data_IF_746602513574
#
_entry.id   IF_746602513574
#
_cell.length_a   1.000
_cell.length_b   1.000
_cell.length_c   1.000
_cell.angle_alpha   90.00
_cell.angle_beta   90.00
_cell.angle_gamma   90.00
#
_symmetry.space_group_name_H-M   'P 1'
#
loop_
_entity.id
_entity.type
_entity.pdbx_description
1 polymer ?
#
# COMPACT_ATOMS: atom_id res chain seq x y z
N UNK A 1 1.86 32.67 26.27
CA UNK A 1 1.66 33.49 25.52
C UNK A 1 1.65 32.39 24.19
N UNK A 2 0.55 32.36 22.89
CA UNK A 2 0.64 31.49 22.19
C UNK A 2 1.45 32.21 20.85
N UNK A 3 2.17 31.31 20.27
CA UNK A 3 2.94 32.14 18.95
C UNK A 3 2.13 32.53 17.88
N UNK A 4 1.71 33.55 17.14
CA UNK A 4 1.11 34.10 16.18
C UNK A 4 1.26 32.57 14.88
N UNK A 5 -0.25 32.58 14.46
CA UNK A 5 -0.12 31.20 13.57
C UNK A 5 0.43 32.05 12.41
N UNK A 6 1.41 31.40 11.60
CA UNK A 6 1.64 31.76 10.32
C UNK A 6 0.15 31.96 9.11
N UNK A 7 0.05 32.57 8.47
CA UNK A 7 -0.76 33.00 7.38
C UNK A 7 -0.71 32.05 6.36
N UNK A 8 -1.80 31.06 5.71
CA UNK A 8 -1.59 30.82 4.12
C UNK A 8 -0.25 31.05 3.47
N UNK A 9 -0.72 32.19 3.22
CA UNK A 9 0.42 33.10 2.00
C UNK A 9 1.57 33.04 2.32
N UNK A 10 1.82 33.08 3.49
CA UNK A 10 3.45 32.97 4.34
C UNK A 10 3.99 31.52 3.97
N UNK A 11 2.95 30.46 4.66
CA UNK A 11 3.24 28.91 3.84
C UNK A 11 3.75 28.91 2.76
N UNK A 12 2.68 29.24 1.61
CA UNK A 12 2.86 29.51 0.20
C UNK A 12 4.39 29.77 -0.17
N UNK A 13 5.11 31.21 0.35
CA UNK A 13 6.00 31.67 0.04
C UNK A 13 7.25 30.76 0.35
N UNK A 14 6.97 30.28 1.34
CA UNK A 14 8.13 29.42 2.15
C UNK A 14 8.67 28.41 1.31
N UNK A 15 7.34 27.45 0.49
CA UNK A 15 7.49 26.35 -0.37
C UNK A 15 8.37 26.34 -1.66
N UNK A 16 9.19 26.09 -1.76
CA UNK A 16 10.10 25.52 -2.66
C UNK A 16 9.50 25.18 -3.68
N UNK A 17 8.98 25.04 -4.63
CA UNK A 17 8.41 24.60 -6.16
C UNK A 17 9.04 23.69 -6.77
N UNK A 18 9.11 22.42 -6.90
CA UNK A 18 9.55 21.88 -7.79
C UNK A 18 10.06 22.41 -9.25
N UNK A 19 11.39 21.98 -9.38
CA UNK A 19 11.65 22.47 -10.81
C UNK A 19 10.99 22.17 -12.08
N UNK A 20 11.12 22.15 -13.38
CA UNK A 20 10.71 21.50 -13.77
C UNK A 20 11.00 19.87 -14.49
N UNK A 21 12.27 20.00 -14.09
CA UNK A 21 13.06 18.86 -14.34
C UNK A 21 12.28 17.81 -13.14
N UNK A 22 12.59 18.15 -12.10
CA UNK A 22 11.97 17.71 -10.78
C UNK A 22 10.53 16.97 -10.98
N UNK A 23 9.61 17.77 -11.75
CA UNK A 23 8.43 17.55 -11.99
C UNK A 23 8.19 16.23 -13.27
N UNK A 24 9.11 16.59 -14.12
CA UNK A 24 9.08 15.87 -14.85
C UNK A 24 9.46 14.29 -14.32
N UNK A 25 10.45 14.46 -13.76
CA UNK A 25 11.12 12.59 -12.51
C UNK A 25 10.11 12.23 -11.77
N UNK A 26 9.07 13.23 -11.17
CA UNK A 26 8.05 12.72 -10.38
C UNK A 26 6.92 11.95 -11.40
N UNK A 27 6.64 13.12 -12.62
CA UNK A 27 5.96 12.20 -13.59
C UNK A 27 5.90 10.97 -14.04
N UNK A 28 7.29 10.82 -14.42
CA UNK A 28 7.56 9.35 -15.06
C UNK A 28 8.09 8.58 -13.94
N UNK A 29 8.45 8.32 -12.63
CA UNK A 29 8.20 7.73 -11.57
C UNK A 29 6.55 7.16 -11.64
N UNK A 30 5.39 8.24 -10.93
CA UNK A 30 4.09 7.92 -11.39
C UNK A 30 3.59 7.17 -12.20
N UNK A 31 4.64 7.34 -13.44
CA UNK A 31 3.88 6.61 -14.69
C UNK A 31 4.32 5.12 -14.61
N UNK A 32 5.87 5.21 -14.45
CA UNK A 32 6.01 3.59 -14.02
C UNK A 32 5.55 2.90 -13.05
N UNK A 33 4.72 3.08 -11.67
CA UNK A 33 3.63 3.02 -11.09
C UNK A 33 2.51 2.03 -11.65
N UNK A 34 2.20 3.16 -13.02
CA UNK A 34 1.07 2.61 -13.77
C UNK A 34 0.83 0.79 -14.15
N UNK A 35 -0.83 0.27 -13.69
CA UNK A 35 -1.02 -1.10 -13.45
C UNK A 35 0.27 -1.60 -12.33
N UNK A 36 0.43 -1.15 -11.13
CA UNK A 36 0.87 -1.75 -10.07
C UNK A 36 -0.05 -1.95 -8.76
N UNK A 37 -0.25 -2.73 -8.20
CA UNK A 37 -0.51 -3.19 -6.70
C UNK A 37 0.02 -3.87 -5.76
N UNK A 38 0.03 -3.44 -4.44
CA UNK A 38 1.09 -3.81 -3.43
C UNK A 38 -0.37 -4.49 -2.74
N UNK A 39 -0.25 -5.56 -1.95
CA UNK A 39 -0.67 -5.90 -0.66
C UNK A 39 -0.24 -6.52 0.50
N UNK A 40 -0.11 -5.78 1.52
CA UNK A 40 0.02 -6.11 2.67
C UNK A 40 -1.27 -6.89 3.63
N UNK A 41 -0.57 -8.31 3.88
CA UNK A 41 -1.69 -8.64 4.95
C UNK A 41 -0.69 -9.85 6.21
N UNK A 42 -1.66 -9.52 7.12
CA UNK A 42 -0.92 -10.04 8.26
C UNK A 42 -1.70 -10.96 9.43
N UNK A 43 -1.16 -12.03 9.63
CA UNK A 43 -2.48 -12.89 10.83
C UNK A 43 -1.86 -12.00 12.05
N UNK A 44 -3.05 -11.63 12.98
CA UNK A 44 -3.01 -10.63 14.34
C UNK A 44 -2.87 -12.34 15.10
N UNK A 45 -2.76 -11.44 16.68
CA UNK A 45 -2.81 -12.77 17.64
C UNK A 45 -4.10 -12.91 17.45
N UNK A 46 -4.97 -11.88 17.62
CA UNK A 46 -6.52 -12.71 17.88
C UNK A 46 -6.52 -14.21 16.83
N UNK A 47 -6.24 -14.52 15.58
CA UNK A 47 -6.35 -15.12 14.64
C UNK A 47 -6.63 -14.60 13.23
N UNK A 48 -7.27 -12.86 13.41
CA UNK A 48 -7.84 -12.00 12.36
C UNK A 48 -7.02 -11.76 11.24
N UNK A 49 -7.39 -12.10 10.14
CA UNK A 49 -5.93 -10.84 9.11
C UNK A 49 -6.37 -10.25 8.53
N UNK A 50 -5.80 -9.33 8.56
CA UNK A 50 -5.95 -7.23 8.33
C UNK A 50 -4.99 -7.55 7.09
N UNK A 51 -5.88 -6.67 5.86
CA UNK A 51 -4.98 -6.63 4.67
C UNK A 51 -5.11 -5.62 4.38
N UNK A 52 -4.40 -4.54 3.91
CA UNK A 52 -3.67 -3.40 3.25
C UNK A 52 -3.50 -3.46 1.29
N UNK A 53 -4.41 -2.64 0.85
CA UNK A 53 -4.02 -2.52 -0.64
C UNK A 53 -3.88 -1.50 -1.04
N UNK A 54 -2.88 -1.49 -1.95
CA UNK A 54 -2.73 0.48 -2.23
C UNK A 54 -2.64 -0.11 -4.01
N UNK A 55 -3.42 0.69 -4.64
CA UNK A 55 -3.46 0.35 -6.77
C UNK A 55 -3.29 1.59 -7.31
N UNK A 56 -2.08 1.38 -7.76
CA UNK A 56 -2.10 2.63 -8.65
C UNK A 56 -2.93 1.99 -10.43
N UNK A 57 -3.69 1.80 -10.15
CA UNK A 57 -4.93 1.00 -11.33
C UNK A 57 -4.20 1.62 -12.99
N UNK A 58 -4.54 0.85 -14.08
CA UNK A 58 -4.51 1.53 -15.43
C UNK A 58 -4.87 2.54 -15.83
N UNK A 59 -3.97 3.55 -16.04
CA UNK A 59 -4.44 4.73 -16.46
C UNK A 59 -4.36 5.90 -15.36
N UNK A 60 -3.68 5.90 -14.48
CA UNK A 60 -3.12 6.30 -13.60
C UNK A 60 -4.30 6.58 -12.48
N UNK A 61 -5.33 5.46 -12.55
CA UNK A 61 -6.49 5.94 -10.90
C UNK A 61 -5.17 5.04 -9.87
N UNK A 62 -5.53 6.42 -8.75
CA UNK A 62 -5.30 5.51 -7.42
C UNK A 62 -5.97 5.13 -6.71
N UNK A 63 -5.87 3.77 -5.78
CA UNK A 63 -6.55 3.51 -4.49
C UNK A 63 -6.02 3.23 -3.60
N UNK A 64 -6.71 3.23 -2.14
CA UNK A 64 -6.30 2.26 -0.83
C UNK A 64 -7.45 2.08 -0.55
N UNK A 65 -6.94 0.85 -0.02
CA UNK A 65 -8.01 0.19 0.79
C UNK A 65 -7.49 -1.21 1.80
N UNK A 66 -8.93 -1.12 2.58
CA UNK A 66 -8.12 -2.40 3.28
C UNK A 66 -9.04 -3.34 4.22
N UNK A 67 -9.29 -4.04 4.56
CA UNK A 67 -10.19 -5.05 5.18
C UNK A 67 -9.58 -6.47 5.86
N UNK A 68 -10.36 -6.55 6.78
CA UNK A 68 -10.26 -7.58 8.06
C UNK A 68 -11.21 -9.04 7.97
N UNK A 69 -10.33 -10.10 7.85
CA UNK A 69 -11.26 -11.28 7.74
C UNK A 69 -11.16 -12.25 9.30
N UNK A 70 -12.08 -12.38 9.79
CA UNK A 70 -12.61 -13.06 11.24
C UNK A 70 -12.21 -14.49 11.01
N UNK A 71 -11.81 -15.57 12.33
CA UNK A 71 -11.94 -16.74 12.16
C UNK A 71 -13.25 -17.38 11.78
N UNK A 72 -14.51 -16.64 12.15
CA UNK A 72 -15.61 -16.81 11.76
C UNK A 72 -15.87 -17.11 10.29
N UNK A 73 -15.58 -15.90 9.23
CA UNK A 73 -16.31 -15.47 8.10
C UNK A 73 -15.56 -16.96 6.91
N UNK A 74 -16.58 -16.88 6.27
CA UNK A 74 -16.64 -17.93 5.23
C UNK A 74 -15.52 -18.17 4.39
N UNK A 75 -14.76 -16.78 4.50
CA UNK A 75 -13.73 -16.27 3.28
C UNK A 75 -12.23 -16.47 4.29
N UNK A 76 -12.46 -17.00 5.24
CA UNK A 76 -10.92 -16.82 6.35
C UNK A 76 -10.15 -17.85 5.88
N UNK A 77 -10.38 -18.93 5.31
CA UNK A 77 -9.62 -20.03 4.82
C UNK A 77 -9.24 -19.77 3.53
N UNK A 78 -9.87 -19.62 2.87
CA UNK A 78 -9.41 -18.63 1.50
C UNK A 78 -8.27 -17.76 1.29
N UNK A 79 -8.21 -16.53 2.11
CA UNK A 79 -7.54 -15.19 2.44
C UNK A 79 -6.44 -16.38 3.44
N UNK A 80 -6.48 -17.24 3.94
CA UNK A 80 -5.47 -17.82 4.85
C UNK A 80 -4.22 -18.51 4.11
N UNK A 81 -4.83 -18.68 2.73
CA UNK A 81 -4.29 -19.57 1.72
C UNK A 81 -3.37 -18.41 1.17
N UNK A 82 -4.98 -17.58 0.43
CA UNK A 82 -3.83 -16.31 -0.62
C UNK A 82 -2.83 -15.97 -0.03
N UNK A 83 -2.68 -15.90 1.20
CA UNK A 83 -1.62 -14.97 1.84
C UNK A 83 -0.53 -15.86 2.42
N UNK A 84 -0.94 -16.93 2.50
CA UNK A 84 0.07 -18.16 2.79
C UNK A 84 0.53 -17.96 4.58
N UNK A 85 -0.65 -17.27 5.22
CA UNK A 85 -0.77 -17.15 6.60
C UNK A 85 -0.86 -18.37 7.00
N UNK A 86 0.03 -19.11 7.94
CA UNK A 86 -0.37 -20.38 8.84
C UNK A 86 -0.53 -19.90 10.17
N UNK A 87 0.22 -19.10 10.85
CA UNK A 87 -0.11 -18.73 12.29
C UNK A 87 -0.17 -17.32 12.70
N UNK A 88 -0.33 -16.83 14.03
CA UNK A 88 -0.02 -15.60 14.28
C UNK A 88 1.39 -15.19 14.30
N UNK A 89 1.29 -13.50 13.89
CA UNK A 89 2.20 -12.58 13.19
C UNK A 89 3.47 -13.04 12.16
N UNK A 90 2.46 -14.08 11.53
CA UNK A 90 2.65 -14.45 9.59
C UNK A 90 2.65 -12.88 8.92
N UNK A 91 3.37 -12.69 8.06
CA UNK A 91 3.27 -11.33 7.44
C UNK A 91 3.80 -11.38 5.84
N UNK A 92 2.78 -10.87 5.35
CA UNK A 92 2.99 -11.14 3.22
C UNK A 92 3.21 -9.84 3.00
N UNK A 93 3.78 -9.70 1.87
CA UNK A 93 3.70 -9.08 0.91
C UNK A 93 3.72 -9.52 -0.04
N UNK A 94 2.54 -8.74 -1.09
CA UNK A 94 2.59 -9.77 -2.52
C UNK A 94 2.17 -8.28 -3.55
N UNK A 95 2.80 -8.13 -4.79
CA UNK A 95 3.33 -7.50 -5.56
C UNK A 95 2.25 -7.64 -6.68
N UNK A 96 1.82 -7.01 -7.59
CA UNK A 96 0.91 -7.44 -8.29
C UNK A 96 1.12 -6.48 -10.24
N UNK A 97 0.73 -6.59 -10.81
CA UNK A 97 1.19 -5.72 -12.02
C UNK A 97 -0.30 -6.01 -13.21
N UNK A 98 -0.82 -5.37 -13.15
CA UNK A 98 -1.74 -5.40 -14.56
C UNK A 98 -1.02 -5.63 -15.88
N UNK A 99 -1.14 -7.08 -16.51
CA UNK A 99 -1.16 -7.46 -17.60
C UNK A 99 -1.97 -8.31 -18.81
N UNK A 100 -2.18 -8.32 -19.66
CA UNK A 100 -2.86 -8.88 -20.76
C UNK A 100 -4.72 -9.31 -19.59
N UNK A 101 -5.15 -8.02 -19.28
CA UNK A 101 -6.25 -7.42 -18.65
C UNK A 101 -6.63 -8.27 -17.35
N UNK A 102 -5.40 -8.50 -16.51
CA UNK A 102 -5.94 -9.39 -15.41
C UNK A 102 -4.43 -8.98 -13.98
N UNK A 103 -4.71 -8.71 -13.09
CA UNK A 103 -3.99 -8.92 -12.13
C UNK A 103 -2.64 -9.98 -11.90
N UNK A 104 -1.52 -10.19 -12.02
CA UNK A 104 -0.36 -10.70 -11.98
C UNK A 104 0.64 -10.59 -10.93
N UNK A 105 0.37 -11.49 -9.88
CA UNK A 105 1.69 -11.55 -9.18
C UNK A 105 2.99 -11.81 -9.62
N UNK A 106 4.08 -10.45 -9.27
CA UNK A 106 5.00 -10.75 -9.76
C UNK A 106 6.52 -10.65 -8.96
N UNK A 107 5.77 -10.31 -7.38
CA UNK A 107 6.51 -10.81 -6.08
C UNK A 107 5.34 -10.98 -5.22
N UNK A 108 5.92 -11.96 -4.45
CA UNK A 108 5.53 -12.48 -3.21
C UNK A 108 6.53 -12.95 -1.84
N UNK A 109 6.03 -12.11 -1.11
CA UNK A 109 7.67 -11.50 0.06
C UNK A 109 6.77 -12.39 1.29
N UNK A 110 7.33 -13.06 2.27
CA UNK A 110 7.19 -13.59 3.34
C UNK A 110 7.99 -12.61 4.51
N UNK A 111 7.21 -11.67 4.64
CA UNK A 111 8.41 -10.70 5.40
C UNK A 111 8.26 -11.82 7.10
N UNK A 112 9.65 -12.12 7.47
CA UNK A 112 9.87 -12.57 8.58
C UNK A 112 9.71 -11.26 9.49
N UNK A 113 8.92 -11.38 10.95
CA UNK A 113 9.43 -10.33 11.81
C UNK A 113 10.75 -9.74 11.91
N UNK A 114 11.46 -8.21 11.28
CA UNK A 114 12.51 -7.93 11.33
C UNK A 114 11.88 -6.43 12.34
N UNK A 115 12.08 -5.86 13.23
CA UNK A 115 12.01 -4.75 14.14
C UNK A 115 11.36 -3.20 13.13
N UNK A 116 9.91 -3.34 13.38
CA UNK A 116 9.65 -1.92 13.61
C UNK A 116 9.57 -1.69 15.08
N UNK A 117 10.82 -1.44 15.76
CA UNK A 117 10.92 -1.06 17.20
C UNK A 117 10.48 1.02 16.83
#
# INVERSE_FOLDING_TARGET
MVEPKKSLEDWIQEQEWPTPEQAALFDAERKAEYGTMLEWAQMQLTGEICVRVTDNGPGGRHGVGGFVVKPEDHEYQTAKQEYGLEKPGDTRLIKKRWLNDQWVVVSNEKIQGSNFS
#
